data_IF_202031507049
#
_entry.id   IF_202031507049
#
_cell.length_a   1.000
_cell.length_b   1.000
_cell.length_c   1.000
_cell.angle_alpha   90.00
_cell.angle_beta   90.00
_cell.angle_gamma   90.00
#
_symmetry.space_group_name_H-M   'P 1'
#
loop_
_entity.id
_entity.type
_entity.pdbx_description
1 polymer ?
#
# COMPACT_ATOMS: atom_id res chain seq x y z
N UNK A 1 -4.35 -2.17 8.14
CA UNK A 1 -5.13 -3.69 7.92
C UNK A 1 -6.77 -3.15 7.51
N UNK A 2 -7.73 -2.39 8.61
CA UNK A 2 -9.14 -2.29 8.76
C UNK A 2 -9.42 -1.38 7.25
N UNK A 3 -8.52 -0.78 6.94
CA UNK A 3 -8.75 -0.11 5.81
C UNK A 3 -8.75 -1.18 4.44
N UNK A 4 -7.65 -2.11 4.31
CA UNK A 4 -7.58 -2.74 3.67
C UNK A 4 -8.79 -3.99 3.44
N UNK A 5 -9.24 -4.41 4.87
CA UNK A 5 -10.64 -5.43 4.90
C UNK A 5 -11.96 -4.72 4.44
N UNK A 6 -11.82 -2.93 4.82
CA UNK A 6 -13.00 -2.60 4.15
C UNK A 6 -13.02 -2.42 2.66
N UNK A 7 -11.62 -1.98 2.00
CA UNK A 7 -11.64 -2.31 0.29
C UNK A 7 -12.37 -3.08 -0.25
N UNK A 8 -11.66 -4.55 0.20
CA UNK A 8 -12.08 -5.88 0.28
C UNK A 8 -13.55 -6.48 0.13
N UNK A 9 -14.32 -5.89 1.49
CA UNK A 9 -15.44 -5.84 1.83
C UNK A 9 -16.25 -5.02 0.51
N UNK A 10 -16.41 -3.74 0.01
CA UNK A 10 -16.56 -3.27 -1.27
C UNK A 10 -16.67 -3.61 -2.26
N UNK A 11 -15.51 -4.29 -2.95
CA UNK A 11 -15.43 -5.08 -4.04
C UNK A 11 -16.23 -6.07 -3.88
N UNK A 12 -16.14 -6.84 -3.26
CA UNK A 12 -16.96 -7.82 -3.03
C UNK A 12 -18.76 -7.60 -3.29
N UNK A 13 -18.68 -6.28 -2.44
CA UNK A 13 -20.38 -6.11 -2.86
C UNK A 13 -21.01 -5.74 -4.47
N UNK A 14 -19.48 -5.75 -4.96
CA UNK A 14 -19.54 -5.44 -6.78
C UNK A 14 -19.49 -6.85 -7.13
N UNK A 15 -18.35 -7.61 -6.77
CA UNK A 15 -18.43 -9.41 -7.36
C UNK A 15 -17.86 -10.16 -6.85
N UNK A 16 -17.99 -10.56 -6.17
CA UNK A 16 -17.78 -11.67 -4.32
C UNK A 16 -16.87 -12.81 -5.14
N UNK A 17 -16.33 -13.60 -6.23
CA UNK A 17 -15.83 -13.75 -6.93
C UNK A 17 -14.20 -13.19 -6.84
N UNK A 18 -14.33 -12.33 -7.82
CA UNK A 18 -13.32 -11.02 -7.74
C UNK A 18 -12.40 -10.69 -6.56
N UNK A 19 -13.55 -10.02 -5.37
CA UNK A 19 -12.60 -10.25 -3.93
C UNK A 19 -11.84 -11.59 -3.33
N UNK A 20 -13.10 -12.38 -3.97
CA UNK A 20 -11.78 -13.66 -3.36
C UNK A 20 -10.52 -14.31 -3.83
N UNK A 21 -10.44 -13.78 -5.23
CA UNK A 21 -9.57 -13.65 -6.22
C UNK A 21 -7.94 -12.57 -5.70
N UNK A 22 -8.96 -11.70 -5.57
CA UNK A 22 -7.68 -10.25 -5.22
C UNK A 22 -7.11 -10.96 -3.98
N UNK A 23 -8.13 -10.97 -2.71
CA UNK A 23 -7.72 -11.61 -1.82
C UNK A 23 -7.14 -12.88 -1.20
N UNK A 24 -7.34 -13.44 -1.64
CA UNK A 24 -6.70 -15.39 -2.00
C UNK A 24 -5.00 -15.17 -2.63
N UNK A 25 -5.58 -14.79 -3.69
CA UNK A 25 -4.25 -15.17 -4.85
C UNK A 25 -3.47 -13.69 -5.31
N UNK A 26 -4.58 -13.46 -5.76
CA UNK A 26 -4.07 -11.49 -6.40
C UNK A 26 -2.93 -12.24 -7.76
N UNK A 27 -2.68 -10.76 -7.93
CA UNK A 27 -1.32 -10.96 -9.21
C UNK A 27 0.12 -11.64 -9.12
N UNK A 28 -0.07 -12.37 -9.76
CA UNK A 28 1.33 -13.16 -9.63
C UNK A 28 1.60 -14.52 -10.26
N UNK A 29 2.33 -15.10 -10.23
CA UNK A 29 2.80 -16.47 -10.27
C UNK A 29 2.40 -17.34 -9.11
N UNK A 30 2.13 -18.84 -9.68
CA UNK A 30 1.86 -19.51 -8.18
C UNK A 30 3.09 -20.12 -7.63
N UNK A 31 4.34 -19.54 -7.76
CA UNK A 31 5.62 -19.81 -7.21
C UNK A 31 6.39 -19.06 -6.95
N UNK A 32 6.03 -17.42 -7.27
CA UNK A 32 6.53 -16.04 -6.80
C UNK A 32 5.36 -15.38 -6.23
N UNK A 33 5.62 -14.48 -5.56
CA UNK A 33 5.11 -13.12 -4.95
C UNK A 33 3.95 -12.82 -5.82
N UNK A 34 3.06 -12.87 -4.69
CA UNK A 34 1.28 -12.36 -4.94
C UNK A 34 1.36 -10.77 -4.86
N UNK A 35 0.83 -10.16 -5.43
CA UNK A 35 0.72 -8.78 -5.27
C UNK A 35 -0.90 -8.63 -5.60
N UNK A 36 -1.47 -7.51 -4.78
CA UNK A 36 -2.73 -7.00 -5.08
C UNK A 36 -2.97 -6.19 -6.03
N UNK A 37 -1.93 -5.22 -6.51
CA UNK A 37 -2.51 -4.36 -7.00
C UNK A 37 -2.96 -2.96 -6.61
N UNK A 38 -2.94 -2.56 -5.36
CA UNK A 38 -3.72 -1.29 -5.19
C UNK A 38 -2.71 -1.12 -3.58
N UNK A 39 -2.87 0.11 -3.39
CA UNK A 39 -2.69 1.17 -2.34
C UNK A 39 -3.19 1.84 -1.71
N UNK A 40 -3.25 2.58 -0.60
CA UNK A 40 -3.72 3.54 -0.08
C UNK A 40 -3.01 4.57 0.93
N UNK A 41 -3.45 5.28 1.25
CA UNK A 41 -2.80 6.95 2.03
C UNK A 41 -3.19 6.59 3.40
N UNK A 42 -2.73 7.06 4.69
CA UNK A 42 -3.24 6.92 6.05
C UNK A 42 -4.21 7.87 5.80
N UNK A 43 -5.55 7.38 6.84
CA UNK A 43 -6.49 8.65 7.06
C UNK A 43 -5.86 9.83 7.58
N UNK A 44 -6.91 11.12 6.31
CA UNK A 44 -6.12 12.13 6.95
C UNK A 44 -7.71 12.71 7.97
N UNK A 45 -7.34 13.17 9.08
CA UNK A 45 -8.35 14.03 10.06
C UNK A 45 -7.65 14.93 11.05
N UNK A 46 -6.72 15.45 10.06
CA UNK A 46 -5.94 16.70 11.27
C UNK A 46 -5.45 15.61 12.56
N UNK A 47 -5.69 16.90 13.66
CA UNK A 47 -5.03 16.74 14.80
C UNK A 47 -5.83 16.19 15.76
N UNK A 48 -5.50 15.04 16.08
CA UNK A 48 -6.63 13.91 16.96
C UNK A 48 -5.99 14.29 18.52
N UNK A 49 -6.78 14.07 19.55
CA UNK A 49 -6.51 14.06 20.94
C UNK A 49 -6.25 12.68 21.23
N UNK A 50 -5.19 12.68 21.67
CA UNK A 50 -4.29 11.36 22.32
C UNK A 50 -4.97 10.93 23.83
N UNK A 51 -5.44 9.82 23.80
CA UNK A 51 -5.58 9.23 24.65
C UNK A 51 -4.83 8.24 25.39
N UNK A 52 -4.01 8.46 26.13
CA UNK A 52 -2.40 7.69 26.38
C UNK A 52 -2.99 6.30 26.83
N UNK A 53 -3.72 6.55 28.15
CA UNK A 53 -4.56 5.47 29.23
C UNK A 53 -4.92 4.22 28.15
N UNK A 54 -5.62 4.53 27.20
CA UNK A 54 -6.97 3.81 26.22
C UNK A 54 -6.30 3.40 25.35
N UNK A 55 -4.54 3.91 25.01
CA UNK A 55 -3.95 3.96 23.61
C UNK A 55 -4.80 4.17 22.49
N UNK A 56 -5.69 5.08 22.68
CA UNK A 56 -6.80 5.57 21.23
C UNK A 56 -5.99 7.08 21.16
N UNK A 57 -6.73 7.17 19.61
CA UNK A 57 -7.40 8.97 19.53
C UNK A 57 -8.63 8.94 19.52
N UNK A 58 -8.93 9.93 19.99
CA UNK A 58 -9.93 10.65 19.76
C UNK A 58 -10.61 11.95 18.33
N UNK A 59 -11.28 11.16 17.33
CA UNK A 59 -11.03 12.03 16.58
C UNK A 59 -12.55 12.78 16.68
N UNK A 60 -11.81 14.46 16.32
CA UNK A 60 -13.46 15.42 16.78
C UNK A 60 -13.77 15.76 15.18
N UNK A 61 -12.39 15.47 13.74
CA UNK A 61 -12.72 15.89 12.70
C UNK A 61 -14.59 15.70 12.01
N UNK A 62 -14.86 16.59 11.57
CA UNK A 62 -16.45 15.84 10.68
C UNK A 62 -16.38 15.27 9.52
N UNK A 63 -15.17 15.22 8.98
CA UNK A 63 -14.93 15.06 7.72
C UNK A 63 -13.37 14.75 7.06
N UNK A 64 -12.96 13.50 7.18
CA UNK A 64 -12.06 12.76 6.85
C UNK A 64 -11.61 12.11 5.54
N UNK A 65 -10.60 12.16 5.32
CA UNK A 65 -9.87 12.25 3.85
C UNK A 65 -8.76 10.72 3.65
N UNK A 66 -9.07 9.87 2.53
CA UNK A 66 -8.78 8.92 1.94
C UNK A 66 -8.19 8.51 0.93
N UNK A 67 -7.01 8.40 0.56
CA UNK A 67 -6.43 8.71 -1.11
C UNK A 67 -6.33 6.89 -1.31
N UNK A 68 -7.21 6.50 -2.28
CA UNK A 68 -7.00 5.09 -2.91
C UNK A 68 -6.29 5.16 -3.89
N UNK A 69 -5.32 3.98 -4.46
CA UNK A 69 -5.52 3.52 -6.14
C UNK A 69 -5.24 2.14 -6.49
N UNK A 70 -5.32 1.99 -7.64
CA UNK A 70 -5.41 0.98 -8.00
C UNK A 70 -4.63 0.84 -9.59
N UNK A 71 -4.27 -0.31 -9.93
CA UNK A 71 -3.49 -0.63 -10.55
C UNK A 71 -3.98 -1.06 -12.12
N UNK A 72 -4.99 -1.98 -11.40
CA UNK A 72 -5.62 -2.52 -12.71
C UNK A 72 -7.29 -2.19 -12.71
N UNK A 73 -7.21 -1.55 -13.99
CA UNK A 73 -8.68 -0.66 -14.35
C UNK A 73 -10.18 -1.27 -13.42
N UNK A 74 -10.02 -3.06 -14.12
CA UNK A 74 -11.50 -3.34 -13.02
C UNK A 74 -11.65 -3.76 -11.90
N UNK A 75 -10.12 -3.48 -10.85
CA UNK A 75 -10.50 -3.35 -9.11
C UNK A 75 -10.82 -2.13 -8.98
N UNK A 76 -10.61 -0.92 -9.76
CA UNK A 76 -11.16 0.34 -9.25
C UNK A 76 -12.75 0.52 -9.96
N UNK A 77 -13.44 -0.20 -10.89
CA UNK A 77 -14.81 -0.49 -11.38
C UNK A 77 -15.46 -1.15 -9.97
N UNK A 78 -15.38 -2.57 -9.79
CA UNK A 78 -15.68 -3.10 -8.42
C UNK A 78 -15.89 -2.48 -7.14
N UNK A 79 -14.54 -1.55 -6.96
CA UNK A 79 -14.46 -0.70 -5.99
C UNK A 79 -15.52 0.64 -5.51
N UNK A 80 -15.74 1.12 -6.94
CA UNK A 80 -17.05 2.24 -7.33
C UNK A 80 -18.07 1.89 -7.10
N UNK A 81 -18.14 0.69 -7.78
CA UNK A 81 -20.04 0.26 -8.29
C UNK A 81 -19.99 -0.18 -6.13
N UNK A 82 -19.08 -1.09 -5.68
CA UNK A 82 -19.31 -1.42 -3.95
C UNK A 82 -19.55 -0.30 -3.20
N UNK A 83 -18.94 0.77 -3.58
CA UNK A 83 -19.47 1.88 -2.68
C UNK A 83 -20.70 2.78 -3.18
N UNK A 84 -21.08 2.98 -4.54
CA UNK A 84 -22.59 2.98 -4.69
C UNK A 84 -23.70 1.97 -4.33
N UNK A 85 -23.46 0.64 -4.02
CA UNK A 85 -23.81 0.00 -3.37
C UNK A 85 -23.92 -0.16 -1.70
N UNK A 86 -23.30 0.25 -0.77
CA UNK A 86 -23.03 0.51 0.59
C UNK A 86 -21.96 1.68 0.67
N UNK A 87 -22.40 2.88 1.12
CA UNK A 87 -21.71 3.65 1.19
C UNK A 87 -21.31 3.91 3.27
N UNK A 88 -21.78 3.30 4.35
CA UNK A 88 -21.57 2.92 5.13
C UNK A 88 -20.26 1.98 5.77
N UNK A 89 -19.40 1.99 6.28
CA UNK A 89 -18.63 1.59 6.79
C UNK A 89 -17.99 2.03 8.40
N UNK A 90 -17.61 0.57 8.66
CA UNK A 90 -16.76 0.79 10.48
C UNK A 90 -14.87 0.21 10.01
N UNK A 91 -14.62 1.05 10.42
CA UNK A 91 -13.65 1.13 10.47
C UNK A 91 -13.07 1.17 11.88
N UNK A 92 -12.59 -0.13 12.55
CA UNK A 92 -11.96 -0.84 14.10
C UNK A 92 -12.38 -2.08 14.21
N UNK A 93 -12.50 -2.19 15.59
CA UNK A 93 -11.95 -3.82 16.09
C UNK A 93 -13.54 -3.85 16.85
N UNK A 94 -13.94 -4.80 17.73
CA UNK A 94 -15.00 -4.75 18.53
C UNK A 94 -15.83 -3.80 19.36
N UNK A 95 -14.60 -3.01 20.19
CA UNK A 95 -14.71 -2.55 21.06
C UNK A 95 -14.58 -1.33 20.75
N UNK A 96 -13.57 -0.75 19.82
CA UNK A 96 -13.31 0.85 19.22
C UNK A 96 -13.62 0.96 17.51
N UNK A 97 -14.39 1.70 17.26
CA UNK A 97 -14.51 2.17 15.89
C UNK A 97 -14.43 3.44 15.48
N UNK A 98 -14.97 3.53 14.24
CA UNK A 98 -15.75 4.71 13.71
C UNK A 98 -16.47 4.02 12.85
N UNK A 99 -17.63 4.37 13.22
CA UNK A 99 -18.52 4.70 12.13
C UNK A 99 -19.10 5.76 10.80
N UNK A 100 -18.79 5.47 9.53
CA UNK A 100 -18.30 6.57 8.49
C UNK A 100 -19.57 6.51 7.71
N UNK A 101 -19.59 7.36 6.69
CA UNK A 101 -19.99 7.27 5.47
C UNK A 101 -19.28 7.67 4.52
N UNK A 102 -19.04 7.25 3.55
CA UNK A 102 -18.56 8.03 2.08
C UNK A 102 -19.82 8.94 1.58
N UNK A 103 -19.15 10.36 1.91
CA UNK A 103 -20.10 11.19 1.03
C UNK A 103 -19.52 11.89 -0.54
N UNK A 104 -18.34 11.71 -0.44
CA UNK A 104 -17.69 12.14 -1.60
C UNK A 104 -16.62 11.11 -2.51
N UNK A 105 -17.25 10.75 -3.94
CA UNK A 105 -15.81 10.16 -4.18
C UNK A 105 -15.37 10.87 -5.79
N UNK A 106 -13.93 11.18 -5.55
CA UNK A 106 -13.21 12.34 -6.44
C UNK A 106 -11.94 11.57 -7.30
N UNK A 107 -12.30 11.76 -8.65
CA UNK A 107 -11.26 10.96 -9.39
C UNK A 107 -10.26 11.94 -9.21
N UNK A 108 -8.67 11.76 -9.00
CA UNK A 108 -7.92 12.70 -9.19
C UNK A 108 -6.72 12.42 -10.54
N UNK A 109 -6.36 13.74 -10.69
CA UNK A 109 -5.70 13.55 -11.85
C UNK A 109 -4.14 12.82 -11.82
N UNK A 110 -3.91 12.20 -13.09
CA UNK A 110 -2.73 11.56 -12.56
C UNK A 110 -1.33 12.79 -13.26
N UNK A 111 -0.26 12.67 -12.48
CA UNK A 111 0.96 13.42 -12.79
C UNK A 111 1.25 13.25 -14.37
N UNK A 112 2.04 13.95 -14.75
CA UNK A 112 2.83 13.91 -16.34
C UNK A 112 4.19 13.29 -15.37
N UNK A 113 4.27 12.06 -16.20
CA UNK A 113 5.62 11.46 -15.28
C UNK A 113 6.73 11.42 -16.06
N UNK A 114 7.56 11.52 -16.18
CA UNK A 114 8.85 11.85 -16.00
C UNK A 114 10.23 10.86 -15.81
N UNK A 115 11.25 10.19 -16.25
CA UNK A 115 12.08 9.22 -16.35
C UNK A 115 12.53 9.36 -14.78
N UNK A 116 12.69 10.52 -14.43
CA UNK A 116 13.37 11.32 -13.07
C UNK A 116 12.46 11.98 -11.99
N UNK A 117 11.77 11.34 -10.98
CA UNK A 117 10.74 12.02 -10.25
C UNK A 117 11.03 11.97 -8.88
N UNK A 118 10.76 13.08 -8.20
CA UNK A 118 11.06 13.35 -6.79
C UNK A 118 9.70 13.02 -5.92
N UNK A 119 9.55 12.17 -5.20
CA UNK A 119 8.63 11.58 -4.48
C UNK A 119 8.58 11.81 -2.66
N UNK A 120 7.61 12.16 -1.65
CA UNK A 120 7.43 11.93 -0.59
C UNK A 120 6.42 10.87 -0.36
N UNK A 121 6.87 9.48 0.93
CA UNK A 121 6.47 8.55 0.84
C UNK A 121 5.21 8.77 1.71
N UNK A 122 4.06 8.68 1.93
CA UNK A 122 2.66 8.89 2.49
C UNK A 122 2.57 8.05 3.68
N UNK A 123 3.42 6.19 2.81
CA UNK A 123 3.35 5.67 4.15
C UNK A 123 4.57 4.78 4.17
N UNK A 124 4.78 3.80 4.94
CA UNK A 124 5.70 3.18 5.27
C UNK A 124 6.57 2.63 4.26
N UNK A 125 7.46 2.59 3.04
CA UNK A 125 8.36 1.54 2.22
C UNK A 125 9.40 0.47 2.98
N UNK A 126 8.35 -0.32 2.57
CA UNK A 126 8.80 -2.08 3.62
C UNK A 126 9.46 -2.68 2.34
N UNK A 127 10.84 -3.03 2.68
CA UNK A 127 11.61 -3.44 2.05
C UNK A 127 12.45 -4.46 2.79
N UNK A 128 12.40 -6.02 2.12
CA UNK A 128 12.45 -7.13 3.31
C UNK A 128 13.59 -8.11 2.31
N UNK A 129 14.37 -8.66 3.02
CA UNK A 129 14.92 -10.09 2.71
C UNK A 129 14.71 -10.90 3.87
N UNK A 130 14.91 -12.51 2.90
CA UNK A 130 15.39 -13.43 3.49
C UNK A 130 16.82 -13.65 3.85
N UNK A 131 17.04 -14.27 4.99
CA UNK A 131 18.19 -14.05 5.22
C UNK A 131 18.55 -15.95 6.30
N UNK A 132 19.62 -16.74 6.07
CA UNK A 132 19.80 -18.30 5.63
C UNK A 132 19.56 -18.17 7.58
N UNK A 133 18.79 -19.43 8.21
CA UNK A 133 18.91 -19.64 9.52
C UNK A 133 17.85 -18.34 10.50
N UNK A 134 17.25 -17.71 9.33
CA UNK A 134 15.86 -16.55 10.18
C UNK A 134 14.74 -17.08 9.56
N UNK A 135 14.18 -17.45 10.60
CA UNK A 135 12.40 -17.39 10.45
C UNK A 135 11.52 -16.41 9.65
N UNK A 136 11.88 -15.39 10.14
CA UNK A 136 11.49 -14.05 10.15
C UNK A 136 12.06 -13.45 9.08
N UNK A 137 11.33 -12.53 7.81
CA UNK A 137 12.22 -11.59 6.99
C UNK A 137 12.97 -10.66 8.16
N UNK A 138 14.09 -9.74 7.26
CA UNK A 138 14.45 -8.98 8.15
C UNK A 138 14.09 -7.76 7.55
N UNK A 139 14.04 -6.46 7.38
CA UNK A 139 13.24 -5.39 7.55
C UNK A 139 14.58 -4.33 7.40
N UNK A 140 14.81 -3.92 5.72
CA UNK A 140 15.96 -2.92 5.48
C UNK A 140 15.84 -1.83 6.43
N UNK A 141 16.47 -0.93 6.51
CA UNK A 141 16.72 0.15 7.17
C UNK A 141 16.88 0.93 5.84
N UNK A 142 16.42 2.26 5.02
CA UNK A 142 16.89 2.77 4.01
C UNK A 142 18.14 3.50 3.73
N UNK A 143 19.01 3.27 4.92
CA UNK A 143 20.65 3.65 5.18
C UNK A 143 21.32 2.05 4.75
N UNK A 144 20.85 1.07 5.19
CA UNK A 144 21.18 -0.25 4.41
C UNK A 144 21.55 -0.25 3.16
N UNK A 145 22.93 -0.53 3.10
CA UNK A 145 23.53 -0.46 1.27
C UNK A 145 22.32 -1.79 0.62
N UNK A 146 21.62 -2.46 1.15
CA UNK A 146 21.09 -3.19 0.34
C UNK A 146 19.88 -2.56 -0.09
N UNK A 147 19.09 -1.59 0.59
CA UNK A 147 18.38 -1.20 0.28
C UNK A 147 17.78 -0.76 -1.23
N UNK A 148 18.44 0.21 -1.50
CA UNK A 148 17.99 0.96 -3.10
C UNK A 148 17.72 -0.56 -3.96
N UNK A 149 19.21 -1.46 -3.98
CA UNK A 149 18.74 -2.67 -5.00
C UNK A 149 17.68 -3.57 -4.46
N UNK A 150 17.10 -3.48 -3.15
CA UNK A 150 16.56 -4.64 -3.49
C UNK A 150 15.43 -3.61 -3.87
N UNK A 151 15.06 -2.52 -3.32
CA UNK A 151 13.80 -1.92 -3.63
C UNK A 151 13.57 -2.15 -5.35
N UNK A 152 14.55 -1.29 -6.01
CA UNK A 152 14.61 -1.59 -7.48
C UNK A 152 14.42 -3.02 -8.10
N UNK A 153 14.71 -4.25 -7.31
CA UNK A 153 14.33 -5.77 -7.57
C UNK A 153 12.42 -5.79 -7.36
N UNK A 154 12.16 -5.20 -6.77
CA UNK A 154 11.34 -5.46 -6.13
C UNK A 154 9.81 -4.51 -7.29
N UNK A 155 10.37 -3.63 -7.46
CA UNK A 155 9.88 -2.69 -8.55
C UNK A 155 9.86 -3.50 -9.47
N UNK A 156 10.77 -3.86 -10.14
CA UNK A 156 11.09 -4.49 -11.87
C UNK A 156 10.37 -6.13 -11.32
N UNK A 157 10.13 -6.66 -10.43
CA UNK A 157 9.28 -7.44 -9.84
C UNK A 157 8.14 -7.42 -10.27
N UNK A 158 7.06 -6.31 -9.61
CA UNK A 158 5.76 -6.33 -9.67
C UNK A 158 5.52 -5.68 -11.08
N UNK A 159 6.24 -4.83 -11.34
CA UNK A 159 5.48 -4.17 -13.17
C UNK A 159 6.29 -5.40 -13.95
N UNK A 160 6.92 -6.68 -13.88
CA UNK A 160 6.91 -7.86 -15.04
C UNK A 160 5.94 -8.63 -14.87
N UNK A 161 5.91 -8.58 -13.58
CA UNK A 161 4.53 -9.97 -13.73
C UNK A 161 2.91 -9.44 -13.77
N UNK A 162 2.78 -8.29 -14.44
CA UNK A 162 1.32 -7.19 -14.21
C UNK A 162 1.56 -6.29 -15.59
N UNK A 163 2.58 -6.02 -16.01
CA UNK A 163 2.69 -5.44 -17.28
C UNK A 163 3.52 -6.19 -18.24
N UNK A 164 2.55 -7.49 -18.89
CA UNK A 164 3.43 -8.93 -19.87
C UNK A 164 3.44 -7.87 -21.29
N UNK A 165 2.44 -7.57 -21.47
CA UNK A 165 2.90 -6.74 -22.71
C UNK A 165 3.54 -5.63 -22.97
N UNK A 166 4.12 -5.12 -22.01
CA UNK A 166 5.47 -4.43 -22.24
C UNK A 166 6.72 -4.75 -21.95
N UNK A 167 7.77 -4.30 -22.69
CA UNK A 167 8.94 -4.93 -22.49
C UNK A 167 9.47 -5.07 -21.31
N UNK A 168 9.57 -6.21 -20.42
CA UNK A 168 10.28 -6.48 -19.16
C UNK A 168 11.69 -5.30 -18.87
N UNK A 169 11.48 -4.58 -17.64
CA UNK A 169 12.34 -3.77 -17.11
C UNK A 169 13.01 -4.63 -15.82
N UNK A 170 14.63 -4.34 -16.34
CA UNK A 170 15.35 -4.82 -15.39
C UNK A 170 15.93 -3.69 -14.13
N UNK A 171 15.80 -4.60 -13.04
CA UNK A 171 16.37 -3.97 -12.17
C UNK A 171 17.13 -2.59 -12.28
N UNK A 172 18.37 -2.95 -12.95
CA UNK A 172 19.43 -2.17 -12.86
C UNK A 172 19.26 -0.95 -13.76
N UNK A 173 17.53 -0.71 -14.26
CA UNK A 173 17.79 0.22 -14.83
C UNK A 173 16.59 1.34 -14.21
N UNK A 174 16.50 0.73 -12.86
CA UNK A 174 15.89 1.93 -12.04
C UNK A 174 16.51 2.15 -10.83
N UNK A 175 17.02 3.67 -10.37
CA UNK A 175 17.78 4.11 -9.42
C UNK A 175 16.83 4.51 -8.38
N UNK A 176 16.75 4.24 -7.12
CA UNK A 176 16.10 4.83 -5.87
C UNK A 176 17.41 5.59 -5.08
N UNK A 177 17.08 6.70 -4.87
CA UNK A 177 18.18 7.68 -4.37
C UNK A 177 17.39 8.27 -3.18
N UNK A 178 17.79 8.39 -2.19
CA UNK A 178 17.06 9.22 -0.92
C UNK A 178 17.96 10.46 -0.53
N UNK A 179 17.12 11.39 -0.12
CA UNK A 179 17.45 12.76 -0.63
C UNK A 179 17.58 13.21 0.78
N UNK A 180 16.73 12.40 1.90
CA UNK A 180 16.88 13.02 2.75
C UNK A 180 16.88 12.07 4.79
N UNK A 181 17.35 12.58 5.85
CA UNK A 181 16.66 11.64 6.85
C UNK A 181 15.70 10.78 6.62
N UNK A 182 15.81 9.60 6.86
CA UNK A 182 14.60 8.92 7.28
C UNK A 182 14.07 8.05 8.73
N UNK A 183 12.63 7.83 8.74
CA UNK A 183 12.59 7.77 9.85
C UNK A 183 11.53 6.25 9.82
N UNK A 184 11.54 5.37 11.18
CA UNK A 184 11.43 4.15 10.72
C UNK A 184 9.72 4.17 11.70
N UNK A 185 9.03 3.21 10.65
CA UNK A 185 7.99 3.02 10.87
C UNK A 185 7.52 1.78 10.85
N UNK A 186 6.99 1.24 12.23
CA UNK A 186 6.28 0.15 12.39
C UNK A 186 4.92 -0.30 12.07
N UNK A 187 3.90 -1.57 11.92
CA UNK A 187 2.94 -1.24 12.54
C UNK A 187 2.85 -3.00 12.48
N UNK A 188 1.42 -3.32 12.99
CA UNK A 188 1.18 -4.87 13.54
C UNK A 188 0.00 -5.50 12.75
N UNK A 189 0.35 -6.53 11.87
CA UNK A 189 -0.51 -7.13 10.98
C UNK A 189 -1.21 -8.29 12.07
N UNK A 190 -2.64 -8.65 12.06
CA UNK A 190 -3.39 -9.52 12.70
C UNK A 190 -3.30 -9.14 13.99
N UNK A 191 -3.24 -7.78 14.83
CA UNK A 191 -3.03 -7.95 16.19
C UNK A 191 -3.67 -8.50 16.97
N UNK A 192 -3.27 -9.48 18.30
CA UNK A 192 -4.14 -9.68 19.47
C UNK A 192 -4.31 -11.82 18.65
N UNK A 193 -3.39 -11.91 17.99
CA UNK A 193 -4.08 -13.13 17.24
C UNK A 193 -2.70 -13.76 17.06
N UNK A 194 -2.71 -15.33 17.37
CA UNK A 194 -1.29 -16.54 16.09
C UNK A 194 -0.66 -15.86 15.61
N UNK A 195 -1.38 -14.83 14.72
CA UNK A 195 -0.32 -14.53 13.37
C UNK A 195 0.11 -13.18 13.73
N UNK A 196 -0.08 -12.46 14.48
CA UNK A 196 0.48 -11.44 14.65
C UNK A 196 1.75 -11.05 14.33
N UNK A 197 2.02 -10.35 13.67
CA UNK A 197 3.34 -9.65 12.85
C UNK A 197 3.61 -8.35 12.37
N UNK A 198 4.75 -8.04 13.27
CA UNK A 198 5.21 -6.46 13.21
C UNK A 198 6.23 -6.57 12.03
N UNK A 199 5.32 -5.26 11.23
CA UNK A 199 6.07 -5.14 9.54
C UNK A 199 6.70 -3.79 10.35
N UNK A 200 7.92 -3.43 9.49
CA UNK A 200 8.94 -2.40 9.79
C UNK A 200 9.11 -1.64 8.56
N UNK A 201 8.95 -0.43 7.88
CA UNK A 201 8.85 0.29 7.27
C UNK A 201 10.18 1.34 6.82
N UNK A 202 10.28 2.24 5.86
CA UNK A 202 11.09 3.77 6.05
C UNK A 202 9.99 4.43 5.61
N UNK A 203 10.05 5.75 6.18
CA UNK A 203 9.24 7.19 5.44
C UNK A 203 10.71 8.16 5.32
N UNK A 204 11.13 8.06 4.40
CA UNK A 204 11.57 9.35 3.36
C UNK A 204 10.93 10.16 2.46
N UNK A 205 11.65 11.17 1.51
CA UNK A 205 11.99 11.32 0.37
C UNK A 205 13.12 11.20 -0.57
N UNK A 206 12.80 10.90 -1.46
CA UNK A 206 13.66 10.22 -2.36
C UNK A 206 13.15 10.68 -4.24
N UNK A 207 14.58 10.41 -4.60
CA UNK A 207 14.23 10.62 -6.34
C UNK A 207 14.24 9.38 -7.01
N UNK A 208 13.46 8.75 -7.94
CA UNK A 208 13.33 7.38 -8.71
C UNK A 208 13.68 7.60 -9.82
N UNK A 209 14.42 7.10 -10.34
CA UNK A 209 15.02 7.14 -11.97
C UNK A 209 14.65 5.93 -12.22
N UNK A 210 13.72 6.13 -13.84
CA UNK A 210 13.39 4.55 -14.15
C UNK A 210 12.23 4.81 -15.21
N UNK A 211 12.39 3.91 -16.00
CA UNK A 211 10.69 4.20 -16.84
C UNK A 211 9.66 4.46 -16.92
N UNK A 212 9.28 5.26 -17.64
CA UNK A 212 7.93 5.72 -17.26
C UNK A 212 6.93 4.58 -16.74
N UNK A 213 6.44 3.55 -17.33
CA UNK A 213 5.82 2.37 -16.94
C UNK A 213 6.09 2.21 -15.03
N UNK A 214 7.29 2.28 -14.83
CA UNK A 214 7.88 1.84 -13.51
C UNK A 214 6.99 3.02 -12.35
N UNK A 215 6.84 4.20 -12.89
CA UNK A 215 6.33 5.48 -12.17
C UNK A 215 5.00 4.91 -11.96
N UNK A 216 4.22 5.09 -12.82
CA UNK A 216 2.89 4.72 -13.40
C UNK A 216 2.33 3.61 -12.52
N UNK A 217 2.95 2.13 -12.67
CA UNK A 217 2.93 0.90 -11.57
C UNK A 217 2.87 1.31 -10.16
N UNK A 218 3.87 2.53 -9.94
CA UNK A 218 4.60 2.47 -8.29
C UNK A 218 3.61 3.92 -7.77
N UNK A 219 2.59 4.47 -8.61
CA UNK A 219 1.72 5.22 -8.16
C UNK A 219 0.92 4.93 -8.40
N UNK A 220 0.09 3.98 -8.91
CA UNK A 220 -1.46 3.34 -8.57
C UNK A 220 -1.25 2.04 -7.70
N UNK A 221 -0.01 0.91 -8.01
CA UNK A 221 -0.33 0.09 -7.28
C UNK A 221 0.51 0.44 -6.04
N UNK A 222 1.82 1.08 -5.70
CA UNK A 222 1.97 1.60 -4.66
C UNK A 222 4.08 0.62 -4.61
N UNK A 223 4.46 1.33 -3.65
CA UNK A 223 6.11 0.80 -4.45
C UNK A 223 6.39 0.15 -2.62
N UNK A 224 5.78 -0.35 -2.04
CA UNK A 224 5.87 -0.98 -0.83
C UNK A 224 5.84 -2.28 -1.17
N UNK A 225 6.06 -3.53 -0.26
CA UNK A 225 5.79 -5.05 -0.67
C UNK A 225 4.77 -4.90 0.27
N UNK A 226 4.24 -4.23 0.90
CA UNK A 226 3.02 -4.30 1.58
C UNK A 226 2.04 -2.98 1.50
N UNK A 227 2.09 -2.53 0.28
CA UNK A 227 1.20 -1.36 -0.29
C UNK A 227 -0.24 -1.32 0.13
N UNK A 228 -0.81 -2.81 0.02
CA UNK A 228 -2.24 -3.01 0.28
C UNK A 228 -2.91 -3.26 1.68
N UNK A 229 -1.66 -2.78 2.63
CA UNK A 229 -1.74 -3.20 3.82
C UNK A 229 -2.20 -2.59 5.10
#
# INVERSE_FOLDING_TARGET
>A
YYISAWIYKTIKLSNDEFARFLHDRGYGSDEGKLFKLFCFSRLEFGKPLLLPAEKLFQISAATLRLLISFDIPITASHFIEGIFKDQELYLGDKQHGLNLRVTTVELLPEPVFLETMRYRLLTPWVVSIKEDGKPQPVYLAADDERFSTMAARHLAEKHNLTHTETPAVRHEQIVVSRINGFKRSGFVISPGTPRETRVVGNLFEFTLTAPITIHQMAWNAGISEKSSM
#
